data_IF_026536609355
#
_entry.id   IF_026536609355
#
_cell.length_a   1.000
_cell.length_b   1.000
_cell.length_c   1.000
_cell.angle_alpha   90.00
_cell.angle_beta   90.00
_cell.angle_gamma   90.00
#
_symmetry.space_group_name_H-M   'P 1'
#
loop_
_entity.id
_entity.type
_entity.pdbx_description
1 polymer ?
#
# COMPACT_ATOMS: atom_id res chain seq x y z
N UNK A 1 23.99 -5.83 -20.55
CA UNK A 1 23.84 -6.81 -20.94
C UNK A 1 24.01 -8.41 -20.28
N UNK A 2 24.20 -8.12 -19.25
CA UNK A 2 24.69 -8.78 -18.41
C UNK A 2 23.46 -9.41 -17.63
N UNK A 3 22.27 -9.12 -17.67
CA UNK A 3 20.96 -9.13 -16.44
C UNK A 3 19.90 -10.75 -16.79
N UNK A 4 20.36 -11.30 -17.83
CA UNK A 4 19.34 -12.21 -18.15
C UNK A 4 20.40 -13.66 -17.82
N UNK A 5 21.18 -13.59 -18.43
CA UNK A 5 22.15 -14.99 -18.17
C UNK A 5 22.32 -15.56 -17.04
N UNK A 6 22.40 -14.42 -15.83
CA UNK A 6 23.16 -15.21 -14.57
C UNK A 6 21.96 -15.23 -13.63
N UNK A 7 20.87 -15.36 -13.75
CA UNK A 7 19.71 -15.69 -12.47
C UNK A 7 19.71 -17.22 -12.54
N UNK A 8 20.14 -17.72 -13.68
CA UNK A 8 20.14 -19.59 -13.62
C UNK A 8 21.80 -20.32 -13.54
N UNK A 9 23.00 -19.27 -13.56
CA UNK A 9 24.10 -19.67 -13.45
C UNK A 9 24.70 -20.10 -11.97
N UNK A 10 25.26 -20.96 -12.11
CA UNK A 10 25.67 -21.86 -10.74
C UNK A 10 26.92 -20.47 -9.94
N UNK A 11 26.68 -19.64 -10.28
CA UNK A 11 27.46 -18.70 -9.56
C UNK A 11 26.07 -17.47 -8.69
N UNK A 12 25.14 -17.52 -9.41
CA UNK A 12 23.55 -16.85 -9.01
C UNK A 12 23.21 -17.51 -7.62
N UNK A 13 23.17 -18.79 -7.99
CA UNK A 13 22.87 -19.92 -6.75
C UNK A 13 23.69 -19.92 -5.45
N UNK A 14 25.15 -19.73 -5.81
CA UNK A 14 25.81 -19.44 -4.62
C UNK A 14 25.96 -17.95 -4.07
N UNK A 15 26.00 -17.10 -4.81
CA UNK A 15 25.28 -15.78 -4.30
C UNK A 15 24.01 -15.76 -3.52
N UNK A 16 23.16 -16.25 -3.91
CA UNK A 16 21.77 -16.24 -3.29
C UNK A 16 22.14 -17.06 -2.28
N UNK A 17 22.59 -18.47 -1.92
CA UNK A 17 22.44 -18.83 -0.69
C UNK A 17 23.85 -18.72 0.09
N UNK A 18 24.70 -17.46 -0.31
CA UNK A 18 24.99 -16.82 0.84
C UNK A 18 24.50 -15.53 1.14
N UNK A 19 23.61 -15.02 0.44
CA UNK A 19 23.12 -13.83 0.81
C UNK A 19 21.62 -14.22 1.44
N UNK A 20 21.37 -15.77 1.56
CA UNK A 20 20.61 -16.20 2.74
C UNK A 20 20.80 -16.14 3.83
N UNK A 21 22.49 -16.63 3.52
CA UNK A 21 22.95 -17.28 5.50
C UNK A 21 23.50 -16.00 6.26
N UNK A 22 23.78 -14.86 4.95
CA UNK A 22 24.64 -13.92 5.48
C UNK A 22 23.77 -12.91 6.06
N UNK A 23 22.77 -12.51 5.56
CA UNK A 23 21.60 -11.90 5.22
C UNK A 23 20.53 -11.69 5.56
N UNK A 24 20.48 -12.85 5.89
CA UNK A 24 18.74 -13.64 5.88
C UNK A 24 17.63 -12.97 4.87
N UNK A 25 18.55 -12.81 3.47
CA UNK A 25 17.47 -12.37 2.75
C UNK A 25 17.20 -13.99 1.64
N UNK A 26 15.54 -13.46 1.62
CA UNK A 26 14.77 -14.83 0.74
C UNK A 26 15.12 -14.53 -0.94
N UNK A 27 14.64 -15.25 -1.24
CA UNK A 27 14.64 -15.37 -3.00
C UNK A 27 14.21 -13.47 -3.75
N UNK A 28 12.88 -13.33 -2.89
CA UNK A 28 12.25 -11.74 -3.55
C UNK A 28 12.88 -11.07 -3.15
N UNK A 29 13.59 -10.76 -2.18
CA UNK A 29 14.62 -9.73 -1.48
C UNK A 29 15.89 -9.69 -2.33
N UNK A 30 16.54 -10.68 -2.47
CA UNK A 30 17.62 -11.01 -3.25
C UNK A 30 17.55 -10.21 -5.06
N UNK A 31 16.18 -10.57 -5.39
CA UNK A 31 15.60 -9.84 -6.85
C UNK A 31 15.46 -8.57 -6.70
N UNK A 32 14.09 -8.22 -6.22
CA UNK A 32 13.72 -6.75 -6.16
C UNK A 32 15.02 -5.70 -5.81
N UNK A 33 16.08 -6.31 -4.34
CA UNK A 33 17.16 -5.11 -3.94
C UNK A 33 18.25 -5.31 -5.53
N UNK A 34 17.80 -6.40 -6.07
CA UNK A 34 19.18 -6.63 -7.33
C UNK A 34 20.22 -7.01 -6.14
N UNK A 35 20.01 -7.53 -5.28
CA UNK A 35 21.46 -7.84 -4.44
C UNK A 35 22.65 -8.05 -5.09
N UNK A 36 22.80 -9.45 -6.22
CA UNK A 36 23.44 -9.55 -7.05
C UNK A 36 24.19 -8.58 -7.28
N UNK A 37 24.03 -7.05 -7.49
CA UNK A 37 24.82 -6.04 -8.08
C UNK A 37 25.48 -5.35 -6.84
N UNK A 38 25.15 -5.29 -5.85
CA UNK A 38 25.38 -4.83 -4.50
C UNK A 38 26.92 -5.34 -3.86
N UNK A 39 27.41 -4.54 -3.14
CA UNK A 39 28.11 -4.90 -2.46
C UNK A 39 28.36 -5.27 -0.87
N UNK A 40 29.24 -5.68 -0.36
CA UNK A 40 28.51 -6.21 1.15
C UNK A 40 28.42 -5.07 1.95
N UNK A 41 28.74 -3.82 2.04
CA UNK A 41 28.28 -2.69 2.71
C UNK A 41 27.13 -2.12 2.19
N UNK A 42 26.62 -2.27 0.84
CA UNK A 42 25.34 -1.98 0.18
C UNK A 42 24.17 -2.80 1.29
N UNK A 43 24.15 -4.58 0.80
CA UNK A 43 23.83 -5.62 0.75
C UNK A 43 22.83 -5.33 2.98
N UNK A 44 24.06 -5.21 3.43
CA UNK A 44 23.94 -4.94 4.86
C UNK A 44 23.03 -3.93 5.01
N UNK A 45 22.42 -2.80 4.03
CA UNK A 45 21.42 -1.82 4.03
C UNK A 45 20.03 -2.53 3.84
N UNK A 46 20.01 -3.50 3.26
CA UNK A 46 18.58 -4.15 2.58
C UNK A 46 18.14 -4.87 4.00
N UNK A 47 16.59 -4.53 3.70
CA UNK A 47 15.62 -4.54 4.82
C UNK A 47 15.52 -6.19 4.16
N UNK A 48 15.39 -6.96 4.28
CA UNK A 48 15.29 -8.49 3.99
C UNK A 48 13.77 -8.95 4.64
N UNK A 49 13.07 -10.25 4.14
CA UNK A 49 12.03 -10.51 4.66
C UNK A 49 12.47 -11.00 6.80
N UNK A 50 13.31 -11.77 7.00
CA UNK A 50 13.72 -11.71 8.03
C UNK A 50 13.90 -10.97 9.17
N UNK A 51 14.39 -9.31 8.57
CA UNK A 51 14.68 -8.42 9.56
C UNK A 51 13.55 -7.43 9.25
N UNK A 52 12.51 -7.25 7.93
CA UNK A 52 11.30 -7.36 8.23
C UNK A 52 10.40 -7.93 9.15
N UNK A 53 9.90 -9.20 9.43
CA UNK A 53 9.53 -9.96 10.36
C UNK A 53 9.71 -9.45 11.83
N UNK A 54 10.98 -9.53 11.99
CA UNK A 54 11.60 -8.82 13.58
C UNK A 54 11.03 -7.68 14.02
N UNK A 55 11.00 -6.71 13.05
CA UNK A 55 10.67 -5.47 13.37
C UNK A 55 9.47 -5.73 13.53
N UNK A 56 8.62 -6.28 12.69
CA UNK A 56 7.32 -6.37 13.07
C UNK A 56 6.92 -6.69 14.14
N UNK A 57 7.11 -7.87 14.54
CA UNK A 57 7.39 -9.10 15.84
C UNK A 57 7.46 -7.88 17.04
N UNK A 58 8.21 -7.15 17.07
CA UNK A 58 9.01 -6.26 18.05
C UNK A 58 8.04 -4.95 18.28
N UNK A 59 7.55 -4.35 17.07
CA UNK A 59 6.70 -3.35 17.42
C UNK A 59 5.25 -3.40 17.21
N UNK A 60 5.08 -4.56 16.66
CA UNK A 60 3.52 -4.63 16.87
C UNK A 60 2.94 -5.90 17.54
N UNK A 61 2.60 -5.37 18.62
CA UNK A 61 1.57 -6.98 19.33
C UNK A 61 -0.38 -7.10 18.16
N UNK A 62 0.49 -7.93 18.32
CA UNK A 62 -0.15 -9.43 17.35
C UNK A 62 -2.00 -8.96 18.37
N UNK A 63 -2.14 -8.86 19.26
CA UNK A 63 -3.71 -8.54 20.03
C UNK A 63 -4.25 -7.51 19.36
N UNK A 64 -3.17 -6.96 18.87
CA UNK A 64 -4.33 -5.67 18.34
C UNK A 64 -4.47 -5.12 16.52
N UNK A 65 -3.82 -6.71 16.11
CA UNK A 65 -4.06 -7.14 14.62
C UNK A 65 -5.44 -6.86 14.13
N UNK A 66 -6.54 -7.26 14.76
CA UNK A 66 -7.73 -7.14 14.36
C UNK A 66 -8.16 -5.98 14.20
N UNK A 67 -7.54 -4.46 14.78
CA UNK A 67 -8.14 -3.38 14.49
C UNK A 67 -7.72 -2.74 13.00
N UNK A 68 -6.69 -3.36 11.97
CA UNK A 68 -6.19 -3.65 11.22
C UNK A 68 -6.58 -4.48 9.43
N UNK A 69 -6.75 -5.40 10.13
CA UNK A 69 -7.05 -6.96 9.68
C UNK A 69 -8.28 -7.09 9.12
N UNK A 70 -9.68 -6.29 9.85
CA UNK A 70 -10.92 -6.26 10.14
C UNK A 70 -11.14 -4.88 9.49
N UNK A 71 -11.94 -4.84 8.46
CA UNK A 71 -12.34 -3.41 7.47
C UNK A 71 -13.29 -2.75 8.49
N UNK A 72 -14.12 -3.41 8.84
CA UNK A 72 -14.99 -2.79 9.88
C UNK A 72 -14.55 -1.82 10.60
N UNK A 73 -13.63 -2.67 11.81
CA UNK A 73 -13.23 -2.04 12.93
C UNK A 73 -12.29 -1.07 12.67
N UNK A 74 -11.19 -1.08 11.74
CA UNK A 74 -10.75 -0.14 11.25
C UNK A 74 -11.82 1.21 10.40
N UNK A 75 -12.58 0.71 9.84
CA UNK A 75 -12.88 2.29 9.47
C UNK A 75 -13.96 2.77 10.85
N UNK A 76 -14.74 2.13 11.99
CA UNK A 76 -14.57 2.49 12.73
C UNK A 76 -14.00 3.16 13.91
N UNK A 77 -13.11 2.80 13.84
CA UNK A 77 -11.85 3.40 14.75
C UNK A 77 -11.18 4.38 13.83
N UNK A 78 -11.21 4.47 12.72
CA UNK A 78 -10.30 5.83 11.98
C UNK A 78 -11.29 6.87 11.35
N UNK A 79 -12.76 6.27 11.81
CA UNK A 79 -14.00 7.19 11.05
C UNK A 79 -13.58 8.60 10.84
N UNK A 80 -13.15 9.41 11.80
CA UNK A 80 -13.12 10.86 11.59
C UNK A 80 -12.13 11.23 10.28
N UNK A 81 -11.37 10.43 10.22
CA UNK A 81 -10.58 10.66 8.53
C UNK A 81 -10.97 9.62 7.63
N UNK A 82 -12.30 8.94 7.36
CA UNK A 82 -13.26 7.82 6.79
C UNK A 82 -14.21 8.54 6.56
N UNK A 83 -14.79 9.51 5.96
CA UNK A 83 -16.13 10.12 5.85
C UNK A 83 -16.90 9.78 4.67
N UNK A 84 -16.23 8.58 3.79
CA UNK A 84 -17.07 7.93 2.96
C UNK A 84 -18.12 7.12 3.94
N UNK A 85 -19.55 6.74 3.01
CA UNK A 85 -20.08 6.03 3.75
C UNK A 85 -19.88 4.45 3.24
N UNK A 86 -20.26 3.87 4.54
CA UNK A 86 -19.96 1.91 4.52
C UNK A 86 -20.98 1.07 5.01
N UNK A 87 -21.30 -0.04 4.83
CA UNK A 87 -21.60 -1.03 5.27
C UNK A 87 -21.38 -2.40 5.40
N UNK A 88 -21.43 -2.93 6.61
CA UNK A 88 -21.25 -4.21 6.82
C UNK A 88 -22.21 -5.25 6.41
N UNK A 89 -22.12 -6.40 5.39
CA UNK A 89 -22.97 -7.06 4.34
C UNK A 89 -23.22 -8.18 4.98
N UNK A 90 -23.85 -9.04 5.51
CA UNK A 90 -23.73 -10.53 6.23
C UNK A 90 -25.16 -10.70 6.19
N UNK A 91 -25.90 -11.77 6.69
CA UNK A 91 -27.28 -12.63 6.83
C UNK A 91 -28.03 -11.36 7.17
N UNK A 92 -27.85 -10.63 8.47
CA UNK A 92 -28.52 -9.42 9.30
C UNK A 92 -28.54 -7.88 8.53
N UNK A 93 -27.91 -8.12 7.39
CA UNK A 93 -27.66 -6.66 6.86
C UNK A 93 -29.15 -5.83 6.78
N UNK A 94 -29.28 -5.12 7.46
CA UNK A 94 -31.02 -3.85 7.24
C UNK A 94 -30.54 -3.37 5.66
N UNK A 95 -32.15 -3.91 5.14
CA UNK A 95 -32.58 -3.93 4.10
C UNK A 95 -32.29 -2.01 3.74
N UNK A 96 -33.29 -0.99 4.62
CA UNK A 96 -33.19 0.31 4.57
C UNK A 96 -31.71 1.03 4.37
N UNK A 97 -31.08 0.14 5.31
CA UNK A 97 -29.35 0.74 5.02
C UNK A 97 -28.74 0.07 3.34
N UNK A 98 -29.47 -0.68 2.99
CA UNK A 98 -28.61 -0.66 1.33
C UNK A 98 -29.31 -0.37 0.85
N UNK A 99 -30.45 0.14 0.94
CA UNK A 99 -31.60 1.09 -0.06
C UNK A 99 -30.76 2.15 0.26
N UNK A 100 -30.04 3.14 1.40
CA UNK A 100 -29.57 4.45 1.60
C UNK A 100 -28.14 3.79 0.35
N UNK A 101 -27.26 3.23 0.88
CA UNK A 101 -26.30 3.14 0.00
C UNK A 101 -26.18 2.67 -1.36
N UNK A 102 -27.64 2.42 -2.05
CA UNK A 102 -28.02 2.39 -2.91
C UNK A 102 -28.25 3.75 -4.18
N UNK A 103 -28.67 4.50 -2.97
CA UNK A 103 -28.90 5.80 -3.83
C UNK A 103 -27.28 6.74 -3.93
N UNK A 104 -26.32 5.89 -4.22
CA UNK A 104 -25.00 6.79 -4.53
C UNK A 104 -24.99 5.72 -6.16
N UNK A 105 -24.02 6.61 -6.55
CA UNK A 105 -24.23 6.58 -7.91
C UNK A 105 -23.07 5.23 -8.37
N UNK A 106 -22.87 4.99 -7.31
CA UNK A 106 -21.78 3.73 -7.31
C UNK A 106 -20.71 3.14 -5.88
N UNK A 107 -20.59 1.93 -6.43
CA UNK A 107 -20.31 1.33 -4.64
C UNK A 107 -18.97 0.65 -4.81
N UNK A 108 -18.45 -0.23 -4.05
CA UNK A 108 -17.57 -0.46 -4.03
C UNK A 108 -17.41 -1.85 -3.37
N UNK A 109 -17.10 -3.49 -3.60
CA UNK A 109 -17.52 -4.44 -2.29
C UNK A 109 -16.08 -5.31 -2.30
N UNK A 110 -16.27 -5.33 -0.83
CA UNK A 110 -15.07 -5.84 -0.71
C UNK A 110 -15.62 -7.15 0.15
N UNK A 111 -14.28 -8.49 -0.08
CA UNK A 111 -14.56 -9.16 1.20
C UNK A 111 -14.14 -8.88 2.48
N UNK A 112 -14.44 -9.32 3.69
CA UNK A 112 -14.11 -8.73 5.02
C UNK A 112 -12.25 -9.67 5.48
N UNK A 113 -12.42 -10.89 4.70
CA UNK A 113 -11.12 -10.94 4.38
C UNK A 113 -10.52 -11.26 2.99
N UNK A 114 -8.80 -10.51 3.09
CA UNK A 114 -8.41 -11.22 2.05
C UNK A 114 -7.64 -9.80 1.92
N UNK A 115 -6.30 -10.34 1.52
CA UNK A 115 -5.53 -8.73 0.61
C UNK A 115 -5.59 -8.62 -0.62
N UNK A 116 -4.23 -7.54 -1.12
CA UNK A 116 -3.92 -7.38 -2.08
C UNK A 116 -5.01 -7.19 -3.55
N UNK A 117 -6.08 -6.26 -3.04
CA UNK A 117 -7.22 -6.37 -3.92
C UNK A 117 -8.26 -7.10 -4.39
N UNK A 118 -7.61 -8.89 -4.11
CA UNK A 118 -8.58 -10.03 -4.54
C UNK A 118 -9.99 -9.87 -4.26
N UNK A 119 -11.10 -9.90 -5.07
CA UNK A 119 -12.36 -10.22 -4.50
C UNK A 119 -13.13 -8.57 -4.88
N UNK A 120 -12.50 -7.24 -4.52
CA UNK A 120 -13.03 -6.27 -5.05
C UNK A 120 -13.61 -6.31 -6.38
N UNK A 121 -14.90 -5.56 -6.37
CA UNK A 121 -16.18 -5.06 -7.27
C UNK A 121 -16.70 -4.23 -6.94
N UNK A 122 -16.66 -3.69 -8.05
CA UNK A 122 -17.80 -2.21 -8.63
C UNK A 122 -18.80 -2.71 -8.65
N UNK A 123 -20.07 -1.82 -8.12
CA UNK A 123 -21.16 -2.01 -8.36
C UNK A 123 -22.05 -1.15 -9.22
N UNK A 124 -23.03 -0.84 -9.96
CA UNK A 124 -23.52 0.25 -10.27
C UNK A 124 -25.14 0.07 -10.01
N UNK A 125 -26.00 1.38 -10.24
CA UNK A 125 -27.04 1.27 -10.27
C UNK A 125 -27.92 0.11 -11.26
N UNK A 126 -27.21 -0.42 -12.41
CA UNK A 126 -27.70 -1.43 -13.36
C UNK A 126 -27.47 -3.12 -12.47
N UNK A 127 -26.17 -3.23 -11.25
CA UNK A 127 -26.76 -4.46 -10.42
C UNK A 127 -27.80 -4.41 -9.29
N UNK A 128 -28.55 -3.39 -8.94
CA UNK A 128 -29.48 -3.00 -7.81
C UNK A 128 -31.06 -3.29 -8.67
N UNK A 129 -31.01 -2.92 -9.76
CA UNK A 129 -32.21 -2.89 -10.55
C UNK A 129 -33.43 -3.75 -10.09
N UNK A 130 -33.12 -4.67 -9.55
CA UNK A 130 -34.12 -5.67 -8.87
C UNK A 130 -34.20 -5.57 -7.30
N UNK A 131 -33.60 -4.47 -6.40
CA UNK A 131 -34.19 -3.35 -5.54
C UNK A 131 -33.31 -4.58 -4.67
N UNK A 132 -33.56 -3.94 -3.73
CA UNK A 132 -32.42 -4.32 -2.28
C UNK A 132 -32.51 -5.77 -1.80
N UNK A 133 -33.34 -6.54 -1.74
CA UNK A 133 -33.24 -7.84 -1.34
C UNK A 133 -32.68 -8.62 -2.59
N UNK A 134 -32.89 -8.95 -3.97
CA UNK A 134 -32.18 -9.02 -5.08
C UNK A 134 -30.70 -8.29 -4.81
N UNK A 135 -30.15 -7.47 -4.09
CA UNK A 135 -29.11 -6.94 -4.54
C UNK A 135 -27.92 -7.24 -3.10
N UNK A 136 -28.74 -7.77 -2.00
CA UNK A 136 -27.87 -8.34 -1.35
C UNK A 136 -27.59 -9.77 -1.44
N UNK A 137 -28.76 -10.32 -2.04
CA UNK A 137 -28.37 -11.82 -2.37
C UNK A 137 -26.99 -12.06 -3.26
N UNK A 138 -27.10 -10.87 -4.12
CA UNK A 138 -25.73 -10.90 -4.96
C UNK A 138 -24.76 -10.95 -4.17
N UNK A 139 -24.71 -9.52 -3.37
CA UNK A 139 -23.65 -9.49 -2.63
C UNK A 139 -23.08 -10.76 -2.01
N UNK A 140 -24.20 -11.37 -1.13
CA UNK A 140 -23.67 -12.87 -0.10
C UNK A 140 -23.05 -13.75 -1.77
N UNK A 141 -24.01 -13.71 -2.64
CA UNK A 141 -23.17 -15.14 -3.83
C UNK A 141 -21.92 -14.66 -3.88
N UNK A 142 -21.34 -13.25 -4.19
CA UNK A 142 -20.02 -12.50 -4.30
C UNK A 142 -19.12 -12.56 -3.04
N UNK A 143 -19.60 -13.00 -2.19
CA UNK A 143 -18.60 -13.13 -1.06
C UNK A 143 -18.17 -11.47 -0.28
N UNK A 144 -19.24 -10.64 -0.24
CA UNK A 144 -19.08 -9.40 -0.30
C UNK A 144 -19.13 -8.91 1.58
N UNK A 145 -18.24 -9.10 2.34
CA UNK A 145 -18.71 -8.52 3.30
C UNK A 145 -18.87 -7.31 3.97
N UNK A 146 -18.01 -6.30 3.33
CA UNK A 146 -18.15 -4.68 3.30
C UNK A 146 -18.69 -3.99 2.03
N UNK A 147 -19.70 -3.25 2.15
CA UNK A 147 -20.04 -2.07 0.88
C UNK A 147 -19.16 -0.84 1.17
N UNK A 148 -18.91 -0.28 0.48
CA UNK A 148 -18.30 1.25 0.88
C UNK A 148 -18.77 1.82 -0.53
N UNK A 149 -19.00 3.84 -0.32
CA UNK A 149 -19.10 4.49 -1.28
C UNK A 149 -17.87 4.39 -2.03
N UNK A 150 -18.04 5.16 -3.63
CA UNK A 150 -16.44 4.67 -3.99
C UNK A 150 -15.45 6.46 -3.92
N UNK A 151 -14.16 6.20 -3.28
CA UNK A 151 -13.68 7.29 -3.46
C UNK A 151 -12.78 8.20 -4.51
N UNK A 152 -13.66 9.63 -4.83
CA UNK A 152 -13.21 9.89 -5.81
C UNK A 152 -11.63 10.68 -5.56
N UNK A 153 -11.01 10.79 -6.22
CA UNK A 153 -9.52 11.10 -5.89
C UNK A 153 -9.51 12.70 -6.35
N UNK A 154 -8.53 13.52 -5.76
CA UNK A 154 -8.10 14.78 -6.34
C UNK A 154 -7.67 14.93 -7.96
N UNK A 155 -8.24 15.85 -8.67
CA UNK A 155 -8.15 15.78 -10.24
C UNK A 155 -6.60 16.14 -10.23
N UNK A 156 -5.69 16.28 -9.89
CA UNK A 156 -4.04 16.20 -9.92
C UNK A 156 -3.78 14.33 -9.88
N UNK A 157 -4.14 13.86 -8.87
CA UNK A 157 -3.68 12.84 -8.55
C UNK A 157 -4.60 11.86 -9.87
N UNK A 158 -6.11 12.00 -10.51
CA UNK A 158 -6.34 11.46 -11.20
C UNK A 158 -5.37 11.62 -12.73
N UNK A 159 -4.52 13.07 -13.30
CA UNK A 159 -3.82 13.02 -13.90
C UNK A 159 -2.48 11.66 -13.85
N UNK A 160 -2.42 11.23 -12.83
CA UNK A 160 -1.24 10.13 -13.25
C UNK A 160 -2.10 9.12 -13.58
N UNK A 161 -3.05 8.49 -13.20
CA UNK A 161 -4.17 6.90 -13.39
C UNK A 161 -5.42 7.37 -13.09
N UNK A 162 -6.36 8.15 -14.32
CA UNK A 162 -7.93 8.38 -13.91
C UNK A 162 -8.53 7.30 -13.55
N UNK A 163 -7.99 5.83 -14.06
CA UNK A 163 -8.54 4.80 -13.80
C UNK A 163 -8.91 4.02 -12.24
N UNK A 164 -7.90 4.03 -11.18
CA UNK A 164 -7.65 4.11 -10.10
C UNK A 164 -7.38 4.99 -9.13
N UNK A 165 -7.96 4.77 -8.03
CA UNK A 165 -7.33 5.90 -7.23
C UNK A 165 -5.77 5.32 -6.60
N UNK A 166 -4.96 6.23 -7.26
CA UNK A 166 -3.35 6.47 -6.68
C UNK A 166 -3.63 6.43 -5.22
N UNK A 167 -2.74 5.46 -4.48
CA UNK A 167 -2.90 5.54 -3.60
C UNK A 167 -1.28 6.09 -2.88
N UNK A 168 -1.26 6.76 -1.76
CA UNK A 168 0.27 7.14 -0.87
C UNK A 168 -0.07 6.24 0.35
N UNK A 169 1.08 4.97 0.08
CA UNK A 169 1.77 4.49 0.82
C UNK A 169 2.60 5.18 2.08
N UNK A 170 1.95 4.76 3.21
CA UNK A 170 2.44 6.41 4.37
C UNK A 170 3.38 5.05 5.24
N UNK A 171 4.53 5.43 6.21
CA UNK A 171 4.62 4.10 7.11
C UNK A 171 4.90 4.98 8.35
N UNK A 172 4.16 4.63 9.17
CA UNK A 172 4.82 5.15 10.45
C UNK A 172 4.95 4.43 11.31
N UNK A 173 6.62 5.01 12.25
CA UNK A 173 7.49 4.05 13.10
C UNK A 173 7.37 4.89 14.41
N UNK A 174 6.65 4.70 15.69
CA UNK A 174 6.85 4.69 17.08
C UNK A 174 7.87 3.55 17.60
N UNK A 175 9.34 4.69 17.14
CA UNK A 175 10.50 3.68 17.63
C UNK A 175 10.77 4.71 19.13
N UNK A 176 11.84 3.65 19.65
CA UNK A 176 12.19 4.19 20.87
C UNK A 176 13.02 5.57 20.56
N UNK A 177 13.82 5.61 19.51
CA UNK A 177 14.53 6.88 19.45
C UNK A 177 13.74 8.41 19.22
N UNK A 178 13.04 7.72 18.04
CA UNK A 178 12.21 8.60 17.35
C UNK A 178 10.56 8.20 16.98
N UNK A 179 9.94 9.00 17.03
CA UNK A 179 8.31 9.10 16.17
C UNK A 179 8.16 9.45 15.13
N UNK A 180 7.78 9.04 13.78
CA UNK A 180 7.74 9.53 12.60
C UNK A 180 7.24 8.73 11.42
N UNK A 181 7.32 9.22 10.11
CA UNK A 181 7.09 8.71 9.03
C UNK A 181 8.77 8.43 8.86
N UNK A 182 8.72 6.76 8.67
CA UNK A 182 9.88 6.25 8.13
C UNK A 182 9.92 6.01 6.42
N UNK A 183 9.17 5.91 5.54
CA UNK A 183 9.13 5.99 4.45
C UNK A 183 7.54 6.11 3.46
N UNK A 184 7.65 7.07 2.60
CA UNK A 184 6.85 7.11 1.44
C UNK A 184 6.39 6.90 0.16
N UNK A 185 5.94 6.08 -0.50
CA UNK A 185 5.68 6.04 -2.18
C UNK A 185 4.36 5.90 -2.11
N UNK A 186 4.06 6.40 -3.34
CA UNK A 186 3.06 6.65 -4.16
C UNK A 186 2.55 5.17 -5.01
N UNK A 187 1.74 4.53 -4.55
CA UNK A 187 1.46 3.75 -5.48
C UNK A 187 0.21 3.85 -7.02
N UNK A 188 0.70 3.60 -8.28
CA UNK A 188 0.43 4.23 -9.43
C UNK A 188 -0.41 2.99 -10.51
N UNK A 189 -1.61 3.19 -10.52
CA UNK A 189 -2.46 2.09 -11.18
C UNK A 189 -1.68 2.28 -12.99
N UNK A 190 -2.10 1.23 -13.41
CA UNK A 190 -1.77 1.10 -14.85
C UNK A 190 -3.15 0.32 -15.87
N UNK A 191 -3.99 1.53 -15.93
CA UNK A 191 -4.89 1.02 -16.47
C UNK A 191 -6.35 0.05 -15.58
N UNK A 192 -5.51 -0.63 -14.83
CA UNK A 192 -6.84 -0.90 -14.11
C UNK A 192 -7.75 -0.15 -12.77
N UNK A 193 -8.54 -1.03 -12.27
CA UNK A 193 -9.43 0.30 -11.42
C UNK A 193 -8.62 0.01 -9.85
N UNK A 194 -7.80 -0.90 -10.06
CA UNK A 194 -6.57 -0.82 -8.73
C UNK A 194 -5.16 -0.58 -8.92
N UNK A 195 -4.45 0.39 -8.01
CA UNK A 195 -3.13 0.97 -8.26
C UNK A 195 -2.36 -0.35 -7.71
N UNK A 196 -2.89 -1.89 -6.85
CA UNK A 196 -1.63 -2.10 -6.56
C UNK A 196 -0.32 -2.71 -7.39
N UNK A 197 0.16 -3.04 -7.39
CA UNK A 197 1.93 -3.51 -7.93
C UNK A 197 1.96 -4.90 -8.13
N UNK A 198 1.39 -5.31 -7.28
CA UNK A 198 0.58 -7.23 -7.77
C UNK A 198 -0.15 -6.94 -8.76
N UNK A 199 -1.09 -6.26 -9.31
CA UNK A 199 -1.64 -6.20 -10.13
C UNK A 199 -1.53 -5.71 -11.53
N UNK A 200 -0.20 -5.28 -11.58
CA UNK A 200 0.48 -4.25 -12.86
C UNK A 200 0.99 -2.80 -12.58
N UNK A 201 0.06 -2.58 -11.47
CA UNK A 201 0.64 -1.12 -11.30
C UNK A 201 2.73 -0.92 -10.68
N UNK A 202 2.48 0.51 -10.63
CA UNK A 202 4.04 0.66 -10.57
C UNK A 202 3.83 1.95 -9.20
N UNK A 203 4.91 1.42 -8.53
CA UNK A 203 5.57 2.99 -7.11
C UNK A 203 6.60 3.94 -7.54
N UNK A 204 6.34 4.86 -6.96
CA UNK A 204 7.60 5.75 -6.89
C UNK A 204 7.63 6.36 -5.95
N UNK A 205 8.67 6.73 -4.99
CA UNK A 205 9.54 7.40 -4.00
C UNK A 205 9.08 8.47 -3.80
N UNK A 206 8.11 8.85 -2.72
CA UNK A 206 8.04 10.25 -2.23
C UNK A 206 8.99 10.69 -1.26
N UNK A 207 9.30 12.08 -1.34
CA UNK A 207 10.08 12.75 -0.72
C UNK A 207 9.01 13.72 0.56
N UNK A 208 9.73 13.28 1.59
CA UNK A 208 8.94 13.15 2.81
C UNK A 208 8.62 14.90 3.38
N UNK A 209 9.28 15.85 2.54
CA UNK A 209 9.64 16.59 3.16
C UNK A 209 8.53 17.52 2.39
N UNK A 210 8.75 17.80 0.97
CA UNK A 210 8.42 18.31 0.05
C UNK A 210 6.71 17.58 -0.53
N UNK A 211 6.68 16.39 -0.24
CA UNK A 211 5.39 15.81 -1.23
C UNK A 211 5.67 14.90 -2.76
N UNK A 212 7.04 15.18 -3.17
CA UNK A 212 7.50 15.12 -4.85
C UNK A 212 7.85 14.14 -4.97
N UNK A 213 7.43 13.23 -5.80
CA UNK A 213 8.13 12.04 -6.41
C UNK A 213 9.56 12.67 -6.76
N UNK A 214 10.44 10.98 -6.00
CA UNK A 214 11.72 11.38 -6.24
C UNK A 214 12.36 10.32 -7.25
N UNK A 215 11.61 9.38 -7.64
CA UNK A 215 12.46 8.45 -8.58
C UNK A 215 11.25 8.44 -9.63
N UNK A 216 11.54 7.34 -10.56
CA UNK A 216 11.07 6.95 -11.58
C UNK A 216 10.06 5.76 -11.25
N UNK A 217 8.90 5.34 -11.77
CA UNK A 217 7.58 4.09 -11.04
C UNK A 217 8.43 3.05 -11.47
N UNK A 218 8.39 2.19 -10.84
CA UNK A 218 9.08 0.70 -10.81
C UNK A 218 7.95 -0.32 -10.65
N UNK A 219 8.02 -1.55 -11.10
CA UNK A 219 6.89 -2.03 -11.46
C UNK A 219 7.69 -3.87 -10.23
N UNK A 220 7.06 -4.29 -10.54
CA UNK A 220 7.60 -5.82 -9.80
C UNK A 220 8.43 -6.74 -10.12
N UNK A 221 8.09 -6.46 -11.68
CA UNK A 221 8.65 -6.83 -12.82
C UNK A 221 10.45 -6.56 -13.28
N UNK A 222 10.74 -5.33 -12.60
CA UNK A 222 11.68 -4.63 -12.62
C UNK A 222 11.66 -3.34 -13.94
N UNK A 223 10.47 -3.23 -14.48
CA UNK A 223 10.78 -1.98 -15.52
C UNK A 223 10.46 -0.89 -14.65
N UNK A 224 10.64 0.22 -15.45
CA UNK A 224 10.97 1.35 -15.33
C UNK A 224 10.40 2.53 -15.92
N UNK A 225 9.80 3.54 -15.19
CA UNK A 225 8.57 4.36 -16.17
C UNK A 225 9.32 5.86 -16.01
N UNK A 226 9.83 6.37 -16.79
CA UNK A 226 9.54 8.15 -16.14
C UNK A 226 8.68 8.87 -16.38
N UNK A 227 7.67 8.58 -17.54
CA UNK A 227 6.36 8.80 -17.49
C UNK A 227 5.25 7.74 -17.59
N UNK A 228 3.87 7.64 -17.08
CA UNK A 228 2.94 7.13 -16.94
C UNK A 228 2.79 6.58 -18.28
N UNK A 229 2.43 5.39 -18.73
CA UNK A 229 2.45 5.06 -20.01
C UNK A 229 1.70 5.09 -20.85
N UNK A 230 0.20 5.52 -19.66
CA UNK A 230 -0.85 4.97 -20.84
C UNK A 230 -1.40 7.00 -20.56
N UNK A 231 -1.36 7.41 -19.79
CA UNK A 231 -1.28 9.49 -19.60
C UNK A 231 -0.26 10.58 -20.33
N UNK A 232 0.98 9.33 -20.01
CA UNK A 232 2.18 10.51 -20.31
C UNK A 232 2.61 11.49 -19.08
N UNK A 233 1.88 11.92 -18.08
CA UNK A 233 2.02 12.24 -16.92
C UNK A 233 3.54 12.26 -16.55
N UNK A 234 4.43 12.79 -16.45
CA UNK A 234 5.90 12.96 -15.46
C UNK A 234 5.70 12.40 -14.55
N UNK A 235 5.92 11.25 -13.50
CA UNK A 235 6.68 10.57 -12.86
C UNK A 235 7.39 11.35 -11.62
N UNK A 236 8.65 11.93 -11.93
CA UNK A 236 9.83 12.38 -11.67
C UNK A 236 8.94 13.83 -11.42
N UNK A 237 9.06 14.33 -10.07
CA UNK A 237 8.60 15.57 -10.11
C UNK A 237 7.70 15.90 -9.57
N UNK A 238 6.59 14.94 -10.20
CA UNK A 238 4.78 15.45 -9.71
C UNK A 238 4.90 15.36 -8.23
N UNK A 239 4.28 16.16 -7.85
CA UNK A 239 3.43 16.64 -6.52
C UNK A 239 2.28 16.19 -5.82
N UNK A 240 2.27 15.69 -4.73
CA UNK A 240 1.39 15.08 -4.01
C UNK A 240 0.26 16.58 -3.30
N UNK A 241 -0.68 16.28 -3.60
CA UNK A 241 -1.45 17.33 -2.91
C UNK A 241 -1.73 17.21 -1.49
N UNK A 242 -1.85 17.73 -0.84
CA UNK A 242 -3.14 17.49 0.94
C UNK A 242 -1.81 16.81 1.46
N UNK A 243 -0.32 16.99 0.95
CA UNK A 243 1.25 16.35 1.61
C UNK A 243 1.57 16.86 3.04
N UNK A 244 1.22 17.59 3.29
CA UNK A 244 1.41 17.80 4.89
C UNK A 244 0.44 17.17 5.90
N UNK A 245 -0.94 17.45 5.35
CA UNK A 245 -2.26 17.13 6.28
C UNK A 245 -2.40 15.40 5.89
N UNK A 246 -1.67 15.20 4.99
CA UNK A 246 -1.68 13.56 4.86
C UNK A 246 -0.60 12.73 5.90
N UNK A 247 0.53 13.50 5.83
CA UNK A 247 1.42 12.95 7.31
C UNK A 247 0.84 13.37 8.38
N UNK A 248 0.51 14.30 9.05
CA UNK A 248 -0.22 14.87 9.95
C UNK A 248 -1.35 13.51 10.34
N UNK A 249 -2.59 13.53 9.34
CA UNK A 249 -3.25 12.48 9.46
C UNK A 249 -3.11 10.99 10.08
N UNK A 250 -2.14 10.66 9.18
CA UNK A 250 -1.14 9.36 9.78
C UNK A 250 -0.29 9.09 11.09
N UNK A 251 0.57 10.11 11.38
CA UNK A 251 1.44 10.73 12.65
C UNK A 251 -0.20 10.67 13.93
N UNK A 252 -1.43 11.20 13.65
CA UNK A 252 -3.02 11.34 14.35
C UNK A 252 -3.18 9.83 15.02
N UNK A 253 -2.66 9.22 13.70
CA UNK A 253 -4.05 7.91 13.56
C UNK A 253 -2.87 6.87 14.32
N UNK A 254 -1.90 7.16 14.16
CA UNK A 254 -0.78 5.60 14.61
C UNK A 254 -0.85 5.97 16.64
N UNK A 255 -1.17 7.42 17.03
CA UNK A 255 -0.65 7.13 18.10
C UNK A 255 -2.48 6.53 18.95
N UNK A 256 -3.75 6.04 18.06
CA UNK A 256 -4.52 5.66 18.83
C UNK A 256 -4.50 3.88 18.86
N UNK A 257 -3.53 3.31 18.64
CA UNK A 257 -3.28 1.80 18.94
C UNK A 257 -2.01 2.27 19.10
N UNK A 258 -1.48 2.66 19.95
CA UNK A 258 -0.11 2.63 20.15
C UNK A 258 1.10 1.35 20.78
N UNK A 259 0.04 -0.21 20.84
CA UNK A 259 0.36 -0.77 20.23
C UNK A 259 1.10 -1.63 19.24
N UNK A 260 0.21 -1.24 18.40
CA UNK A 260 0.60 -0.99 16.47
C UNK A 260 1.68 0.14 16.05
N UNK A 261 2.85 0.12 16.54
CA UNK A 261 3.88 0.94 16.72
C UNK A 261 4.54 1.18 14.91
N UNK A 262 4.44 -0.32 14.28
CA UNK A 262 4.82 -0.06 12.66
C UNK A 262 3.66 -0.31 11.69
N UNK A 263 3.02 0.90 11.68
CA UNK A 263 1.79 0.81 10.72
C UNK A 263 2.27 1.21 9.23
N UNK A 264 1.77 0.77 7.95
CA UNK A 264 1.67 1.54 6.81
C UNK A 264 0.23 1.73 6.24
N UNK A 265 -0.10 2.86 5.99
CA UNK A 265 -1.13 3.59 5.34
C UNK A 265 -1.53 3.63 4.15
N UNK A 266 -2.69 3.05 4.00
CA UNK A 266 -3.12 3.68 2.66
C UNK A 266 -4.21 4.91 2.59
N UNK A 267 -3.45 5.87 1.84
CA UNK A 267 -3.82 7.47 1.86
C UNK A 267 -4.40 7.88 0.52
N UNK A 268 -5.37 7.91 0.31
CA UNK A 268 -6.06 8.67 -0.82
C UNK A 268 -6.18 10.29 -0.68
N UNK A 269 -6.17 10.36 -1.60
CA UNK A 269 -5.80 12.09 -1.99
C UNK A 269 -7.20 12.66 -2.52
N UNK A 270 -8.48 13.14 -1.97
CA UNK A 270 -9.53 13.78 -2.58
C UNK A 270 -9.41 15.13 -2.80
N UNK A 271 -10.68 15.95 -3.14
CA UNK A 271 -10.76 17.26 -3.56
C UNK A 271 -10.75 17.70 -2.12
N UNK A 272 -11.07 17.41 -1.43
CA UNK A 272 -11.66 17.50 0.15
C UNK A 272 -10.58 17.32 1.13
N UNK A 273 -9.36 16.73 1.22
CA UNK A 273 -8.37 16.27 1.41
C UNK A 273 -7.70 14.96 1.61
N UNK A 274 -7.28 14.57 2.43
CA UNK A 274 -6.98 13.01 2.54
C UNK A 274 -7.53 11.98 2.92
N UNK A 275 -7.41 10.85 2.74
CA UNK A 275 -8.50 9.70 3.60
C UNK A 275 -7.82 8.61 3.55
N UNK A 276 -8.36 7.81 4.42
CA UNK A 276 -7.80 6.63 4.28
C UNK A 276 -8.48 5.70 3.66
N UNK A 277 -8.01 4.64 2.76
CA UNK A 277 -8.34 3.68 2.45
C UNK A 277 -8.12 2.27 3.46
N UNK A 278 -7.11 1.97 3.62
CA UNK A 278 -6.63 0.90 4.92
C UNK A 278 -5.63 1.22 5.48
N UNK A 279 -5.34 0.16 6.71
CA UNK A 279 -4.04 0.16 7.57
C UNK A 279 -3.36 -0.88 7.25
N UNK A 280 -1.79 -1.40 7.62
CA UNK A 280 -1.42 -2.47 6.88
C UNK A 280 -0.76 -2.81 8.52
N UNK A 281 -1.11 -3.75 9.06
CA UNK A 281 -0.53 -3.91 10.28
C UNK A 281 0.27 -5.06 10.09
N UNK A 282 1.02 -5.43 9.05
CA UNK A 282 2.65 -5.96 8.43
C UNK A 282 2.77 -5.15 6.98
N UNK A 283 3.41 -4.12 6.94
CA UNK A 283 3.96 -3.51 6.13
C UNK A 283 4.93 -4.41 5.11
N UNK A 284 4.84 -4.29 3.59
CA UNK A 284 5.49 -4.89 3.05
C UNK A 284 7.09 -3.92 3.25
N UNK A 285 8.10 -4.88 3.27
CA UNK A 285 9.68 -4.33 3.27
C UNK A 285 9.63 -4.31 1.68
N UNK A 286 9.32 -5.09 0.79
CA UNK A 286 10.09 -5.28 -0.83
C UNK A 286 9.35 -3.83 -1.41
N UNK A 287 8.37 -3.54 -1.47
CA UNK A 287 7.79 -2.32 -2.86
C UNK A 287 9.10 -1.03 -2.28
N UNK A 288 9.34 -0.62 -0.96
CA UNK A 288 9.63 0.69 -0.61
C UNK A 288 11.23 0.51 -1.05
N UNK A 289 11.59 -0.63 -1.14
CA UNK A 289 12.71 -1.42 -1.50
C UNK A 289 13.16 -1.74 -2.84
N UNK A 290 12.37 -1.01 -3.63
CA UNK A 290 12.70 -1.46 -5.41
C UNK A 290 14.66 -0.87 -5.58
N UNK A 291 15.27 -1.81 -6.47
CA UNK A 291 16.52 -1.37 -6.83
C UNK A 291 16.59 0.27 -7.81
N UNK A 292 15.33 0.05 -8.93
CA UNK A 292 15.52 1.58 -9.50
C UNK A 292 14.98 2.86 -8.64
N UNK A 293 14.72 2.26 -6.74
CA UNK A 293 14.42 3.76 -6.20
C UNK A 293 15.92 4.27 -5.28
N UNK A 294 16.67 3.48 -5.55
CA UNK A 294 18.07 3.38 -4.33
C UNK A 294 19.42 3.26 -5.78
N UNK A 295 19.38 4.07 -6.30
CA UNK A 295 20.57 4.07 -7.61
C UNK A 295 21.85 4.15 -6.85
N UNK A 296 21.88 5.01 -6.22
CA UNK A 296 23.45 4.04 -5.15
C UNK A 296 23.77 3.04 -4.03
N UNK A 297 22.35 1.96 -4.31
CA UNK A 297 22.81 0.86 -3.73
C UNK A 297 22.46 0.78 -2.20
N UNK A 298 22.18 1.52 -2.02
CA UNK A 298 21.73 1.70 -0.29
C UNK A 298 20.45 1.79 -0.07
N UNK A 299 19.79 0.79 0.71
CA UNK A 299 18.43 0.11 1.37
C UNK A 299 17.96 0.95 2.11
N UNK A 300 16.71 0.91 2.79
CA UNK A 300 16.02 1.22 3.66
C UNK A 300 16.49 1.63 4.70
N UNK A 301 16.87 0.06 5.43
CA UNK A 301 17.64 0.22 6.51
C UNK A 301 17.93 0.95 7.63
N UNK A 302 18.95 1.78 6.97
CA UNK A 302 19.52 3.02 7.73
C UNK A 302 18.43 4.33 8.17
N UNK A 303 17.46 3.78 7.36
CA UNK A 303 15.83 4.91 7.60
C UNK A 303 15.37 4.32 9.05
N UNK A 304 15.24 3.11 9.37
CA UNK A 304 14.38 2.45 10.27
C UNK A 304 15.72 2.37 11.66
N UNK A 305 17.05 2.45 11.73
CA UNK A 305 17.81 2.81 12.13
C UNK A 305 17.86 3.99 13.17
N UNK A 306 17.02 4.83 12.59
CA UNK A 306 17.03 6.61 13.16
C UNK A 306 15.90 6.34 14.32
N UNK A 307 15.13 5.28 14.12
CA UNK A 307 13.87 5.34 14.88
C UNK A 307 13.82 3.88 16.13
N UNK A 308 15.00 2.86 15.82
CA UNK A 308 15.11 1.68 16.46
C UNK A 308 16.82 0.99 16.34
N UNK A 309 17.07 0.60 17.42
CA UNK A 309 18.00 -0.28 17.24
C UNK A 309 17.81 -1.91 15.93
N UNK A 310 17.85 -1.61 15.37
CA UNK A 310 17.90 -2.76 14.24
C UNK A 310 18.93 -3.29 13.34
#
# INVERSE_FOLDING_TARGET
>A
EMSASLVGSEMCIRDRLRCAVKYNAGYVDYKIAQMYKLNDAQRKTVITRGISNDIVRRMNDKAYWHFFDDKTQFNELFKEWIPRKWLLINADTPLDKLEDMMALPALIGKPLEGSSGQGILKFTPEDWKGGAKAFHQLLMDKNIGILEEIVVQHPEMARMCPTSVNTCRIATLLGDKKQGIVYAFLRIGNGKVMDNVDCGGMAARIDLESGKLLTVGADKAGNTYTKHPITGTDIIGFTIPYWEEAKKMCLDAAQKVPQMRFVAWDVAITPNGPTFIEGNSFPSHAVPQFAAHYPDGIGILPEFRKFIDV
#
